data_IF_478520973589
#
_entry.id   IF_478520973589
#
_cell.length_a   1.000
_cell.length_b   1.000
_cell.length_c   1.000
_cell.angle_alpha   90.00
_cell.angle_beta   90.00
_cell.angle_gamma   90.00
#
_symmetry.space_group_name_H-M   'P 1'
#
loop_
_entity.id
_entity.type
_entity.pdbx_description
1 polymer ?
#
# COMPACT_ATOMS: atom_id res chain seq x y z
N UNK A 1 -7.39 -16.50 14.96
CA UNK A 1 -7.51 -15.03 14.74
C UNK A 1 -7.09 -14.17 15.50
N UNK A 2 -5.97 -14.05 15.69
CA UNK A 2 -4.99 -13.09 16.47
C UNK A 2 -3.85 -13.24 14.83
N UNK A 3 -3.25 -14.17 14.27
CA UNK A 3 -2.86 -13.99 13.54
C UNK A 3 -3.05 -12.75 12.46
N UNK A 4 -4.26 -12.38 12.35
CA UNK A 4 -4.97 -11.85 11.04
C UNK A 4 -4.71 -10.71 11.54
N UNK A 5 -5.06 -9.50 12.78
CA UNK A 5 -5.56 -8.56 13.23
C UNK A 5 -3.72 -8.24 13.77
N UNK A 6 -2.67 -9.00 13.65
CA UNK A 6 -1.33 -8.91 13.86
C UNK A 6 -0.64 -7.90 12.34
N UNK A 7 -1.37 -9.36 11.44
CA UNK A 7 -0.61 -8.74 9.92
C UNK A 7 -0.74 -7.25 9.23
N UNK A 8 -2.46 -7.28 9.40
CA UNK A 8 -2.69 -5.77 9.35
C UNK A 8 -2.43 -4.51 10.37
N UNK A 9 -1.64 -5.01 11.40
CA UNK A 9 -0.81 -4.15 12.35
C UNK A 9 0.60 -3.93 11.87
N UNK A 10 1.21 -4.86 11.72
CA UNK A 10 2.65 -5.36 11.79
C UNK A 10 2.12 -4.02 10.21
N UNK A 11 2.13 -4.76 8.97
CA UNK A 11 2.06 -3.52 7.65
C UNK A 11 1.48 -2.16 8.08
N UNK A 12 0.88 -2.01 9.02
CA UNK A 12 0.60 -0.42 9.17
C UNK A 12 1.38 0.78 9.56
N UNK A 13 2.17 -0.09 10.71
CA UNK A 13 3.45 0.30 11.56
C UNK A 13 4.33 0.52 10.38
N UNK A 14 4.67 -0.36 9.48
CA UNK A 14 5.76 -0.46 8.87
C UNK A 14 5.43 0.77 7.53
N UNK A 15 4.22 0.52 7.16
CA UNK A 15 4.59 1.99 6.26
C UNK A 15 4.38 3.74 6.97
N UNK A 16 3.90 3.39 8.25
CA UNK A 16 3.63 4.61 8.84
C UNK A 16 5.59 5.01 9.65
N UNK A 17 6.36 3.82 9.28
CA UNK A 17 7.97 4.39 9.69
C UNK A 17 8.43 4.21 8.27
N UNK A 18 8.00 3.91 7.44
CA UNK A 18 8.78 3.93 6.22
C UNK A 18 8.48 5.70 5.77
N UNK A 19 6.58 6.39 5.75
CA UNK A 19 6.74 7.57 5.81
C UNK A 19 7.53 8.67 6.39
N UNK A 20 7.41 8.39 7.71
CA UNK A 20 8.66 8.90 8.41
C UNK A 20 10.05 8.67 8.43
N UNK A 21 10.53 7.55 7.79
CA UNK A 21 11.92 7.65 7.28
C UNK A 21 12.05 9.12 5.59
N UNK A 22 10.52 8.30 4.91
CA UNK A 22 10.56 9.62 3.65
C UNK A 22 10.56 10.99 3.96
N UNK A 23 9.71 11.06 4.74
CA UNK A 23 9.81 12.69 5.25
C UNK A 23 10.80 13.18 6.05
N UNK A 24 11.71 12.48 6.59
CA UNK A 24 13.03 12.94 6.90
C UNK A 24 14.39 13.00 6.17
N UNK A 25 14.17 11.51 5.79
CA UNK A 25 16.16 11.34 4.75
C UNK A 25 15.55 10.14 3.70
N UNK A 26 14.58 10.70 2.53
CA UNK A 26 13.76 9.68 1.56
C UNK A 26 15.22 9.03 0.90
N UNK A 27 16.60 9.19 0.66
CA UNK A 27 17.71 8.44 -0.06
C UNK A 27 17.00 7.00 0.81
N UNK A 28 17.03 7.37 2.11
CA UNK A 28 17.10 5.69 2.72
C UNK A 28 16.46 4.94 2.48
N UNK A 29 15.57 5.09 1.85
CA UNK A 29 14.73 3.91 1.44
C UNK A 29 14.52 4.04 -0.54
N UNK A 30 14.83 4.90 -1.15
CA UNK A 30 14.75 5.11 -2.65
C UNK A 30 16.04 5.13 -2.88
N UNK A 31 16.78 4.96 -2.50
CA UNK A 31 18.69 4.49 -2.42
C UNK A 31 19.01 3.25 -2.33
N UNK A 32 18.13 2.93 -1.80
CA UNK A 32 18.04 1.35 -0.77
C UNK A 32 19.22 0.51 -1.86
N UNK A 33 19.68 -0.81 -1.34
CA UNK A 33 20.29 -1.65 -2.05
C UNK A 33 19.03 -2.30 -3.18
N UNK A 34 17.97 -2.82 -2.91
CA UNK A 34 16.35 -3.14 -2.67
C UNK A 34 15.68 -2.22 -3.47
N UNK A 35 15.80 -1.26 -3.88
CA UNK A 35 15.27 0.03 -5.04
C UNK A 35 16.11 -0.13 -6.49
N UNK A 36 17.76 -0.20 -5.85
CA UNK A 36 18.89 -0.06 -7.22
C UNK A 36 18.48 -1.62 -7.50
N UNK A 37 18.50 -2.66 -7.40
CA UNK A 37 18.29 -4.14 -8.10
C UNK A 37 16.80 -4.02 -8.39
N UNK A 38 16.24 -3.34 -8.03
CA UNK A 38 14.57 -3.13 -8.99
C UNK A 38 14.53 -2.27 -10.14
N UNK A 39 15.54 -0.86 -9.91
CA UNK A 39 15.56 -0.48 -10.99
C UNK A 39 16.68 -0.72 -11.89
N UNK A 40 17.66 -1.36 -11.58
CA UNK A 40 18.69 -2.87 -13.04
C UNK A 40 17.95 -3.72 -13.14
N UNK A 41 17.15 -3.98 -12.65
CA UNK A 41 16.15 -5.20 -12.98
C UNK A 41 14.79 -4.97 -13.92
N UNK A 42 14.28 -4.15 -13.62
CA UNK A 42 13.39 -3.23 -14.75
C UNK A 42 13.28 -2.26 -15.49
N UNK A 43 14.70 -1.65 -15.78
CA UNK A 43 15.36 -0.68 -16.52
C UNK A 43 14.55 0.69 -15.79
N UNK A 44 14.11 1.04 -14.54
CA UNK A 44 13.15 2.07 -14.17
C UNK A 44 14.08 2.93 -13.43
N UNK A 45 14.26 4.25 -13.72
CA UNK A 45 15.13 5.03 -12.94
C UNK A 45 14.90 5.29 -11.24
N UNK A 46 15.70 5.27 -10.69
CA UNK A 46 15.82 5.51 -9.15
C UNK A 46 14.73 7.18 -9.05
N UNK A 47 14.08 7.25 -7.69
CA UNK A 47 12.93 8.38 -7.95
C UNK A 47 14.02 9.65 -7.46
N UNK A 48 13.84 10.66 -8.11
CA UNK A 48 14.89 12.15 -8.41
C UNK A 48 14.45 12.90 -7.04
N UNK A 49 15.58 13.01 -6.28
CA UNK A 49 15.23 13.42 -5.17
C UNK A 49 16.26 15.04 -5.11
N UNK A 50 15.95 15.22 -5.98
CA UNK A 50 15.89 16.98 -6.37
C UNK A 50 14.86 17.69 -5.87
N UNK A 51 15.26 19.25 -5.92
CA UNK A 51 14.51 20.20 -5.20
C UNK A 51 12.94 20.13 -5.96
N UNK A 52 13.16 19.77 -7.46
CA UNK A 52 12.04 19.96 -8.46
C UNK A 52 10.75 19.34 -7.86
N UNK A 53 11.39 17.92 -7.52
CA UNK A 53 10.79 16.46 -6.72
C UNK A 53 10.26 16.58 -5.25
N UNK A 54 10.96 17.63 -4.69
CA UNK A 54 10.61 17.57 -3.04
C UNK A 54 9.34 17.60 -2.63
N UNK A 55 8.72 18.89 -3.01
CA UNK A 55 7.06 18.40 -2.38
C UNK A 55 6.07 17.14 -2.93
N UNK A 56 6.58 16.51 -4.13
CA UNK A 56 5.62 15.44 -4.52
C UNK A 56 6.07 14.12 -3.43
N UNK A 57 7.65 13.90 -3.25
CA UNK A 57 8.00 13.08 -2.73
C UNK A 57 7.36 13.35 -1.17
N UNK A 58 7.41 14.82 -0.63
CA UNK A 58 6.54 15.11 0.59
C UNK A 58 5.21 14.55 1.04
N UNK A 59 4.19 14.78 -0.15
CA UNK A 59 3.12 14.40 -0.43
C UNK A 59 3.37 13.08 -0.19
N UNK A 60 3.88 12.31 -0.55
CA UNK A 60 3.86 10.53 -0.76
C UNK A 60 4.30 10.65 0.67
N UNK A 61 5.06 10.54 1.20
CA UNK A 61 5.93 10.65 2.27
C UNK A 61 4.42 10.42 3.79
N UNK A 62 3.78 11.54 3.70
CA UNK A 62 2.78 12.20 4.35
C UNK A 62 1.53 11.23 4.22
N UNK A 63 1.22 10.73 2.66
CA UNK A 63 0.40 9.78 2.29
C UNK A 63 0.59 8.51 2.77
N UNK A 64 1.68 8.02 2.57
CA UNK A 64 2.13 7.07 3.16
C UNK A 64 1.96 6.62 4.62
N UNK A 65 2.50 7.68 5.32
CA UNK A 65 2.00 7.45 6.47
C UNK A 65 0.85 7.47 7.25
N UNK A 66 -0.07 8.28 6.93
CA UNK A 66 -1.49 8.31 7.36
C UNK A 66 -2.08 7.12 6.96
N UNK A 67 -1.70 6.85 5.85
CA UNK A 67 -2.18 5.24 5.58
C UNK A 67 -1.59 4.16 6.18
N UNK A 68 -0.67 4.03 6.48
CA UNK A 68 -0.34 3.09 7.56
C UNK A 68 -0.43 3.06 9.35
N UNK A 69 -0.62 4.72 9.49
CA UNK A 69 -1.46 4.49 10.92
C UNK A 69 -2.94 4.16 10.97
N UNK A 70 -3.51 4.71 9.11
CA UNK A 70 -5.24 3.91 9.71
C UNK A 70 -5.13 2.54 9.03
N UNK A 71 -4.39 1.98 8.88
CA UNK A 71 -3.94 0.57 8.65
C UNK A 71 -3.84 -0.56 10.21
N UNK A 72 -2.87 0.54 11.21
CA UNK A 72 -3.05 -0.02 12.85
C UNK A 72 -4.45 0.49 12.84
N UNK A 73 -4.75 1.54 13.10
CA UNK A 73 -6.81 1.66 13.34
C UNK A 73 -7.37 0.23 13.08
N UNK A 74 -7.36 0.28 11.84
CA UNK A 74 -8.18 -0.71 11.09
C UNK A 74 -7.76 -2.39 11.76
N UNK A 75 -6.45 -2.64 11.76
CA UNK A 75 -6.16 -3.77 12.66
C UNK A 75 -6.37 -4.43 14.06
N UNK A 76 -7.76 -3.26 14.67
CA UNK A 76 -8.51 -3.41 15.95
C UNK A 76 -10.00 -3.49 15.84
N UNK A 77 -9.96 -3.29 13.92
CA UNK A 77 -12.11 -3.54 13.89
C UNK A 77 -11.93 -4.20 12.54
N UNK A 78 -12.17 -5.45 12.60
CA UNK A 78 -12.40 -6.34 11.47
C UNK A 78 -13.04 -5.88 10.46
N UNK A 79 -14.70 -5.38 10.72
CA UNK A 79 -15.19 -4.68 9.70
C UNK A 79 -14.45 -3.08 8.72
N UNK A 80 -13.30 -3.13 9.63
CA UNK A 80 -12.87 -1.94 8.87
C UNK A 80 -11.91 -2.53 7.54
N UNK A 81 -11.72 -4.00 7.15
CA UNK A 81 -10.54 -4.22 6.71
C UNK A 81 -11.07 -4.38 4.98
N UNK A 82 -12.48 -4.86 4.91
CA UNK A 82 -12.49 -4.86 3.41
C UNK A 82 -12.39 -4.12 2.21
N UNK A 83 -12.36 -2.42 2.84
CA UNK A 83 -12.16 -1.23 2.28
C UNK A 83 -10.59 -1.39 2.17
N UNK A 84 -9.39 -1.54 2.95
CA UNK A 84 -8.11 -1.69 2.86
C UNK A 84 -7.87 -2.61 2.24
N UNK A 85 -8.15 -3.55 2.01
CA UNK A 85 -7.71 -4.78 0.71
C UNK A 85 -8.32 -4.35 -0.04
N UNK A 86 -9.13 -3.50 -0.58
CA UNK A 86 -9.68 -2.83 -1.97
C UNK A 86 -8.50 -1.99 -2.02
N UNK A 87 -8.05 -1.10 -1.32
CA UNK A 87 -7.94 0.33 -1.33
C UNK A 87 -5.82 -0.31 -2.05
N UNK A 88 -5.12 -1.34 -1.28
CA UNK A 88 -4.20 -1.87 -1.61
C UNK A 88 -4.41 -3.11 -3.36
N UNK A 89 -5.27 -3.25 -3.09
CA UNK A 89 -5.49 -3.78 -4.51
C UNK A 89 -5.40 -2.80 -5.62
N UNK A 90 -6.78 -1.64 -5.27
CA UNK A 90 -6.08 -0.49 -6.90
C UNK A 90 -4.82 0.20 -6.45
N UNK A 91 -4.58 0.52 -5.43
CA UNK A 91 -3.21 1.09 -5.14
C UNK A 91 -1.90 0.26 -6.10
N UNK A 92 -1.94 -1.26 -5.68
CA UNK A 92 -1.30 -2.33 -6.53
C UNK A 92 -1.47 -2.12 -8.20
N UNK A 93 -2.87 -1.95 -8.54
CA UNK A 93 -2.95 -2.10 -9.71
C UNK A 93 -2.78 -0.81 -10.51
N UNK A 94 -3.16 0.19 -9.93
CA UNK A 94 -2.48 1.57 -10.49
C UNK A 94 -1.48 1.56 -10.92
N UNK A 95 -0.17 1.62 -9.53
CA UNK A 95 0.94 0.93 -9.88
C UNK A 95 1.93 0.74 -10.80
N UNK A 96 1.40 -0.83 -10.82
CA UNK A 96 1.76 -1.92 -11.75
C UNK A 96 1.59 -1.97 -13.46
N UNK A 97 0.12 -1.17 -13.38
CA UNK A 97 -0.55 -0.33 -14.38
C UNK A 97 0.39 0.55 -15.08
N UNK A 98 0.93 1.57 -14.14
CA UNK A 98 1.55 2.81 -14.86
C UNK A 98 2.99 2.27 -15.09
N UNK A 99 3.94 1.26 -14.30
CA UNK A 99 5.15 0.65 -15.05
C UNK A 99 4.86 -0.23 -16.05
N UNK A 100 3.79 -1.00 -16.52
CA UNK A 100 3.84 -1.65 -17.90
C UNK A 100 3.17 -0.56 -19.07
N UNK A 101 2.58 1.00 -18.42
CA UNK A 101 1.65 1.17 -19.68
C UNK A 101 2.37 2.55 -20.11
N UNK A 102 2.88 3.33 -18.97
CA UNK A 102 3.52 4.58 -18.88
C UNK A 102 5.28 4.02 -18.33
N UNK A 103 6.07 3.26 -18.87
CA UNK A 103 7.18 2.84 -18.06
C UNK A 103 8.40 4.78 -17.81
N UNK A 104 8.11 5.47 -18.83
CA UNK A 104 8.47 6.53 -18.46
C UNK A 104 8.06 7.67 -17.70
N UNK A 105 6.75 7.07 -16.87
CA UNK A 105 6.24 7.94 -15.50
C UNK A 105 6.25 7.15 -14.46
N UNK A 106 6.97 5.89 -14.20
CA UNK A 106 7.35 4.69 -13.59
C UNK A 106 8.76 5.24 -12.88
N UNK A 107 8.98 5.49 -11.69
CA UNK A 107 10.45 4.74 -11.14
C UNK A 107 10.40 3.14 -10.19
N UNK A 108 11.60 2.78 -9.98
CA UNK A 108 11.56 1.81 -8.71
C UNK A 108 11.18 1.99 -7.63
N UNK A 109 10.69 2.83 -7.08
CA UNK A 109 10.17 3.10 -5.91
C UNK A 109 8.30 2.87 -6.45
N UNK A 110 8.00 3.09 -7.57
CA UNK A 110 6.95 3.40 -8.32
C UNK A 110 6.00 1.43 -8.24
N UNK A 111 7.19 0.99 -8.88
CA UNK A 111 7.36 -0.72 -9.34
C UNK A 111 7.42 -0.94 -7.70
N UNK A 112 8.26 -0.75 -6.81
CA UNK A 112 7.97 -1.57 -5.42
C UNK A 112 7.24 -1.17 -4.54
N UNK A 113 6.41 0.00 -4.43
CA UNK A 113 4.47 0.28 -4.00
C UNK A 113 3.75 -0.88 -4.48
N UNK A 114 3.82 -1.10 -5.92
CA UNK A 114 2.75 -1.93 -6.76
C UNK A 114 2.96 -3.59 -6.74
N UNK A 115 4.39 -3.66 -6.10
CA UNK A 115 4.58 -5.43 -5.83
C UNK A 115 4.47 -5.42 -4.09
N UNK A 116 4.20 -4.27 -3.42
CA UNK A 116 4.23 -4.09 -1.93
C UNK A 116 2.89 -4.63 -1.77
N UNK A 117 1.71 -3.39 -2.05
CA UNK A 117 0.46 -3.36 -2.10
C UNK A 117 -0.34 -4.59 -2.77
N UNK A 118 0.82 -5.39 -3.65
CA UNK A 118 -0.53 -6.58 -4.21
C UNK A 118 0.22 -7.73 -3.36
N UNK A 119 1.16 -7.73 -2.70
CA UNK A 119 1.63 -8.98 -1.53
C UNK A 119 0.69 -8.88 -0.53
N UNK A 120 0.59 -7.53 0.02
CA UNK A 120 -0.37 -7.18 1.22
C UNK A 120 -1.86 -7.49 0.97
N UNK A 121 -2.09 -6.91 -0.36
CA UNK A 121 -3.95 -7.07 -0.83
C UNK A 121 -4.21 -8.52 -1.11
N UNK A 122 -2.83 -9.17 -1.39
CA UNK A 122 -3.50 -10.75 -1.65
C UNK A 122 -3.58 -11.23 -0.38
N UNK A 123 -2.51 -11.63 0.89
CA UNK A 123 -2.29 -11.92 2.14
C UNK A 123 -3.68 -11.53 2.77
N UNK A 124 -3.79 -10.18 2.81
CA UNK A 124 -4.75 -9.40 3.75
C UNK A 124 -6.38 -10.51 3.15
N UNK A 125 -6.54 -10.68 1.99
CA UNK A 125 -7.57 -11.10 1.13
C UNK A 125 -7.73 -12.49 1.53
N UNK A 126 -6.50 -13.53 1.70
CA UNK A 126 -6.33 -14.78 1.91
C UNK A 126 -7.00 -15.23 3.07
N UNK A 127 -6.10 -14.35 3.95
CA UNK A 127 -6.36 -14.64 5.77
C UNK A 127 -7.55 -14.06 5.90
N UNK A 128 -8.06 -13.08 5.55
CA UNK A 128 -9.47 -12.43 6.41
C UNK A 128 -10.49 -13.03 5.88
N UNK A 129 -10.73 -13.88 5.01
CA UNK A 129 -12.00 -14.84 3.87
C UNK A 129 -13.06 -14.06 3.66
N UNK A 130 -12.74 -12.74 3.74
CA UNK A 130 -13.52 -12.21 3.17
C UNK A 130 -14.17 -12.33 1.53
N UNK A 131 -15.40 -12.14 1.23
CA UNK A 131 -15.62 -12.40 -0.15
C UNK A 131 -15.12 -11.46 -1.22
N UNK A 132 -15.10 -11.51 -2.35
CA UNK A 132 -14.91 -10.28 -3.43
C UNK A 132 -16.24 -9.42 -3.31
N UNK A 133 -17.32 -9.92 -2.99
CA UNK A 133 -18.73 -8.99 -2.70
C UNK A 133 -18.14 -7.95 -1.77
N UNK A 134 -17.80 -8.39 -0.42
CA UNK A 134 -17.77 -7.79 0.61
C UNK A 134 -16.61 -6.64 0.34
N UNK A 135 -15.64 -7.00 0.28
CA UNK A 135 -14.75 -6.00 -0.17
C UNK A 135 -14.93 -4.97 -1.44
N UNK A 136 -15.82 -5.33 -2.40
CA UNK A 136 -16.24 -4.44 -2.47
C UNK A 136 -17.58 -3.38 -2.68
N UNK A 137 -18.10 -4.01 -1.25
CA UNK A 137 -19.01 -3.15 -0.28
C UNK A 137 -20.30 -3.91 -0.86
N UNK A 138 -20.63 -5.08 -1.28
CA UNK A 138 -22.07 -5.59 -1.62
C UNK A 138 -22.60 -6.73 -0.56
N UNK A 139 -21.87 -7.01 0.64
CA UNK A 139 -22.14 -7.85 1.44
C UNK A 139 -23.04 -7.29 2.72
N UNK A 140 -23.30 -6.03 2.63
CA UNK A 140 -23.80 -5.46 3.93
C UNK A 140 -25.83 -5.43 4.23
N UNK A 141 -26.14 -5.24 3.02
CA UNK A 141 -27.18 -4.80 2.94
C UNK A 141 -28.18 -5.46 3.20
N UNK A 142 -28.03 -6.73 3.46
CA UNK A 142 -29.22 -7.95 2.90
C UNK A 142 -29.27 -8.33 4.68
N UNK A 143 -28.28 -8.61 5.11
CA UNK A 143 -28.37 -9.42 6.67
C UNK A 143 -28.76 -8.54 7.62
N UNK A 144 -28.95 -7.32 8.11
CA UNK A 144 -29.57 -6.32 8.49
C UNK A 144 -31.20 -6.41 8.66
N UNK A 145 -31.98 -6.81 7.52
CA UNK A 145 -33.31 -6.78 6.80
C UNK A 145 -33.97 -7.86 7.57
N UNK A 146 -33.24 -9.07 7.69
CA UNK A 146 -34.47 -10.24 8.55
C UNK A 146 -34.23 -10.22 10.02
N UNK A 147 -34.06 -9.10 10.49
CA UNK A 147 -34.08 -9.29 12.14
C UNK A 147 -35.12 -8.25 12.74
N UNK A 148 -35.83 -7.33 12.12
CA UNK A 148 -36.83 -6.73 12.03
C UNK A 148 -38.51 -6.96 11.98
#
# INVERSE_FOLDING_TARGET
>A
MASFSLFTFIKGAADAAVGAILLIKPAVIYHSAFSKALSESAGLPLPNLGEEARSAQHAVAIMVAAVGLAHVRASFDRASLPPFILLNALWSAFALSTVMFAPQRATSALLMTGINHFVFSTGMWWWSGFSVPEILGFGGVAKKRRAD
#
